data_IF_269614791271
#
_entry.id   IF_269614791271
#
_cell.length_a   1.000
_cell.length_b   1.000
_cell.length_c   1.000
_cell.angle_alpha   90.00
_cell.angle_beta   90.00
_cell.angle_gamma   90.00
#
_symmetry.space_group_name_H-M   'P 1'
#
loop_
_entity.id
_entity.type
_entity.pdbx_description
1 polymer ?
#
# COMPACT_ATOMS: atom_id res chain seq x y z
N UNK A 1 -1.29 -50.41 44.87
CA UNK A 1 0.31 -50.23 44.84
C UNK A 1 0.55 -48.91 44.21
N UNK A 2 0.98 -48.11 45.57
CA UNK A 2 1.90 -47.03 45.76
C UNK A 2 1.55 -46.06 44.65
N UNK A 3 0.74 -44.65 45.03
CA UNK A 3 2.00 -44.00 46.06
C UNK A 3 2.66 -42.35 45.53
N UNK A 4 2.32 -41.72 45.56
CA UNK A 4 3.35 -39.93 45.62
C UNK A 4 3.69 -39.69 44.04
N UNK A 5 3.02 -38.43 44.29
CA UNK A 5 3.43 -37.23 44.47
C UNK A 5 4.66 -36.33 43.89
N UNK A 6 4.63 -35.71 43.09
CA UNK A 6 6.21 -34.48 42.77
C UNK A 6 6.05 -33.57 41.84
N UNK A 7 5.75 -31.99 42.84
CA UNK A 7 5.89 -31.09 42.63
C UNK A 7 7.26 -30.67 42.21
N UNK A 8 7.71 -30.29 41.21
CA UNK A 8 8.76 -29.36 41.02
C UNK A 8 8.87 -28.43 40.15
N UNK A 9 9.14 -26.53 40.57
CA UNK A 9 9.90 -25.81 39.99
C UNK A 9 10.01 -25.20 38.31
N UNK A 10 9.33 -23.77 38.44
CA UNK A 10 9.35 -23.03 37.45
C UNK A 10 10.79 -22.70 37.72
N UNK A 11 11.80 -22.58 35.83
CA UNK A 11 12.65 -21.11 36.31
C UNK A 11 12.34 -20.15 35.50
N UNK A 12 12.27 -18.86 36.19
CA UNK A 12 12.51 -17.73 35.68
C UNK A 12 12.98 -16.68 34.27
N UNK A 13 12.33 -15.72 34.36
CA UNK A 13 12.48 -14.67 33.28
C UNK A 13 13.95 -14.45 33.19
N UNK A 14 14.06 -14.90 31.48
CA UNK A 14 15.23 -14.27 30.64
C UNK A 14 14.58 -12.20 30.56
N UNK A 15 15.64 -11.59 31.27
CA UNK A 15 15.59 -9.92 31.33
C UNK A 15 16.38 -9.99 30.48
N UNK A 16 16.51 -9.76 29.24
CA UNK A 16 17.29 -8.77 28.06
C UNK A 16 17.97 -7.30 28.59
N UNK A 17 18.95 -7.34 28.79
CA UNK A 17 19.23 -6.12 28.95
C UNK A 17 20.54 -5.48 27.92
N UNK A 18 20.29 -4.71 27.50
CA UNK A 18 20.79 -3.45 26.97
C UNK A 18 22.45 -3.05 27.52
N UNK A 19 23.62 -3.22 26.02
CA UNK A 19 24.23 -3.09 26.30
C UNK A 19 25.17 -1.40 25.27
N UNK A 20 25.11 -0.59 25.73
CA UNK A 20 25.56 0.47 24.86
C UNK A 20 26.78 1.16 26.63
N UNK A 21 28.19 0.85 26.05
CA UNK A 21 29.13 1.04 26.64
C UNK A 21 29.70 2.58 26.47
N UNK A 22 29.34 3.36 27.12
CA UNK A 22 30.01 4.96 26.66
C UNK A 22 31.11 5.43 27.46
N UNK A 23 32.28 4.97 26.53
CA UNK A 23 33.76 5.57 27.18
C UNK A 23 33.80 7.34 27.13
N UNK A 24 34.17 7.63 28.18
CA UNK A 24 34.42 9.28 28.04
C UNK A 24 35.89 9.09 27.95
N UNK A 25 36.55 10.23 27.12
CA UNK A 25 38.02 10.35 26.20
C UNK A 25 37.48 11.76 25.85
N UNK A 26 38.95 12.63 26.20
CA UNK A 26 38.82 14.14 26.27
C UNK A 26 39.28 14.84 25.15
N UNK A 27 38.65 16.54 24.87
CA UNK A 27 39.18 16.95 23.97
C UNK A 27 40.54 16.98 23.58
N UNK A 28 40.59 17.19 22.01
CA UNK A 28 41.39 17.65 20.88
C UNK A 28 40.86 18.13 20.03
N UNK A 29 40.94 19.88 19.99
CA UNK A 29 40.96 20.48 18.80
C UNK A 29 41.61 20.40 17.57
N UNK A 30 41.12 20.09 16.22
CA UNK A 30 41.35 19.95 15.04
C UNK A 30 40.40 20.56 13.91
N UNK A 31 40.47 21.42 13.00
CA UNK A 31 39.64 20.59 11.67
C UNK A 31 38.17 21.14 11.30
N UNK A 32 38.19 21.96 10.57
CA UNK A 32 37.09 21.76 9.95
C UNK A 32 37.14 21.27 8.84
N UNK A 33 36.46 20.07 8.64
CA UNK A 33 36.13 19.59 7.35
C UNK A 33 35.05 20.19 7.14
N UNK A 34 35.18 20.23 5.86
CA UNK A 34 33.88 21.18 4.70
C UNK A 34 33.57 19.74 4.54
N UNK A 35 32.77 18.99 5.40
CA UNK A 35 31.81 17.35 4.44
C UNK A 35 31.83 18.32 2.87
N UNK A 36 31.91 17.22 1.85
CA UNK A 36 31.86 17.71 0.69
C UNK A 36 30.57 16.60 0.36
N UNK A 37 29.87 17.14 -0.95
CA UNK A 37 28.40 16.84 -1.23
C UNK A 37 28.05 15.68 -0.58
N UNK A 38 27.41 15.24 0.17
CA UNK A 38 27.41 13.51 0.29
C UNK A 38 26.20 13.04 -0.83
N UNK A 39 26.66 12.70 -2.08
CA UNK A 39 26.37 12.39 -2.81
C UNK A 39 26.25 10.42 -3.20
N UNK A 40 25.80 10.23 -1.85
CA UNK A 40 25.37 8.50 -1.94
C UNK A 40 24.18 8.68 -1.88
N UNK A 41 23.51 8.14 -3.36
CA UNK A 41 21.61 7.65 -3.64
C UNK A 41 21.61 6.25 -2.39
N UNK A 42 21.04 6.66 -1.02
CA UNK A 42 21.20 6.00 -0.42
C UNK A 42 19.62 5.27 -0.21
N UNK A 43 19.58 4.03 -0.19
CA UNK A 43 18.25 3.54 -0.25
C UNK A 43 17.52 4.08 1.39
N UNK A 44 16.61 5.07 1.18
CA UNK A 44 15.62 4.85 2.54
C UNK A 44 14.05 4.38 2.42
N UNK A 45 14.25 3.30 3.44
CA UNK A 45 12.61 3.01 3.59
C UNK A 45 11.72 2.69 4.92
N UNK A 46 10.87 3.87 5.19
CA UNK A 46 10.44 3.98 6.35
C UNK A 46 8.92 3.72 6.40
N UNK A 47 7.98 4.12 7.48
CA UNK A 47 6.90 3.49 7.44
C UNK A 47 6.24 5.30 8.30
N UNK A 48 5.08 5.51 7.99
CA UNK A 48 4.64 6.69 7.86
C UNK A 48 3.12 6.59 8.20
N UNK A 49 2.60 7.37 9.04
CA UNK A 49 1.20 7.04 9.06
C UNK A 49 0.66 7.96 7.65
N UNK A 50 -0.28 7.58 7.30
CA UNK A 50 -1.28 7.85 6.38
C UNK A 50 -1.43 9.45 6.76
N UNK A 51 -1.48 10.37 6.98
CA UNK A 51 -1.77 11.66 7.68
C UNK A 51 -0.17 12.49 7.50
N UNK A 52 0.72 11.74 7.56
CA UNK A 52 2.44 12.26 7.84
C UNK A 52 2.83 12.12 6.41
N UNK A 53 2.06 10.85 5.17
CA UNK A 53 2.47 10.56 4.05
C UNK A 53 1.78 11.48 2.98
N UNK A 54 0.33 12.15 3.63
CA UNK A 54 -0.53 13.01 2.57
C UNK A 54 0.54 14.46 2.75
N UNK A 55 1.71 14.76 3.86
CA UNK A 55 2.24 15.90 4.04
C UNK A 55 3.20 15.77 2.75
N UNK A 56 3.91 14.62 2.42
CA UNK A 56 4.99 14.54 1.18
C UNK A 56 4.59 15.08 -0.03
N UNK A 57 4.77 15.59 -0.81
CA UNK A 57 4.62 15.78 -2.65
C UNK A 57 5.06 14.43 -3.24
N UNK A 58 6.18 13.79 -2.66
CA UNK A 58 6.81 13.07 -3.62
C UNK A 58 5.85 11.39 -3.36
N UNK A 59 5.11 11.40 -2.43
CA UNK A 59 4.07 9.52 -2.15
C UNK A 59 3.28 10.30 -3.00
N UNK A 60 2.60 11.72 -2.64
CA UNK A 60 1.21 12.02 -3.72
C UNK A 60 1.36 12.24 -5.24
N UNK A 61 2.62 12.48 -5.81
CA UNK A 61 3.13 12.32 -7.21
C UNK A 61 2.75 10.78 -7.77
N UNK A 62 3.15 10.01 -7.17
CA UNK A 62 2.84 8.50 -7.25
C UNK A 62 2.09 8.03 -7.10
N UNK A 63 1.15 8.50 -6.13
CA UNK A 63 0.32 8.14 -5.30
C UNK A 63 -1.33 8.71 -6.50
N UNK A 64 -1.33 8.45 -7.64
CA UNK A 64 -2.35 9.62 -8.96
C UNK A 64 -2.79 8.88 -9.60
N UNK A 65 -2.60 7.63 -10.02
CA UNK A 65 -3.50 7.02 -10.85
C UNK A 65 -4.24 6.70 -11.10
N UNK A 66 -5.25 6.60 -9.95
CA UNK A 66 -6.22 6.42 -9.74
C UNK A 66 -7.28 6.88 -8.80
N UNK A 67 -8.55 6.99 -8.17
CA UNK A 67 -8.94 7.54 -7.13
C UNK A 67 -8.51 6.58 -6.06
N UNK A 68 -8.44 4.95 -5.96
CA UNK A 68 -8.28 4.01 -5.01
C UNK A 68 -6.17 3.93 -4.29
N UNK A 69 -5.66 4.85 -5.04
CA UNK A 69 -4.38 5.08 -4.76
C UNK A 69 -4.29 6.86 -3.83
N UNK A 70 -5.14 7.15 -4.24
CA UNK A 70 -5.30 8.73 -3.82
C UNK A 70 -5.25 8.60 -2.10
N UNK A 71 -3.77 9.42 -1.60
CA UNK A 71 -3.98 9.31 -0.17
C UNK A 71 -4.92 10.24 0.31
N UNK A 72 -5.89 11.05 -0.38
CA UNK A 72 -7.11 12.04 0.54
C UNK A 72 -7.86 11.00 0.63
N UNK A 73 -8.10 10.16 -0.72
CA UNK A 73 -8.83 9.23 -0.92
C UNK A 73 -9.02 7.90 -0.11
N UNK A 74 -7.81 7.33 0.81
CA UNK A 74 -7.70 6.90 1.72
C UNK A 74 -7.91 7.15 3.22
N UNK A 75 -7.76 8.00 3.23
CA UNK A 75 -7.85 9.28 4.21
C UNK A 75 -9.33 9.53 4.47
N UNK A 76 -10.62 9.73 3.74
CA UNK A 76 -11.19 9.78 4.08
C UNK A 76 -11.98 8.30 4.65
N UNK A 77 -11.53 7.25 3.55
CA UNK A 77 -11.74 6.07 3.92
C UNK A 77 -11.75 5.46 5.49
N UNK A 78 -10.54 5.54 5.52
CA UNK A 78 -9.91 5.19 7.02
C UNK A 78 -10.94 5.91 8.52
N UNK A 79 -11.17 7.66 7.75
CA UNK A 79 -11.68 8.25 9.08
C UNK A 79 -13.13 7.70 8.77
N UNK A 80 -13.93 7.40 7.64
CA UNK A 80 -15.10 6.94 7.58
C UNK A 80 -15.45 5.37 8.51
N UNK A 81 -14.22 4.37 8.16
CA UNK A 81 -14.42 3.19 8.57
C UNK A 81 -13.20 2.21 8.50
N UNK A 82 -11.80 2.56 8.18
CA UNK A 82 -10.67 1.64 8.55
C UNK A 82 -9.67 2.44 9.89
N UNK A 83 -9.97 3.03 10.87
CA UNK A 83 -9.25 3.25 11.85
C UNK A 83 -8.08 4.24 11.42
N UNK A 84 -8.00 5.27 11.50
CA UNK A 84 -6.93 6.57 10.77
C UNK A 84 -5.44 6.08 11.58
N UNK A 85 -5.68 5.93 13.14
CA UNK A 85 -4.80 5.10 13.60
C UNK A 85 -4.13 4.12 13.37
N UNK A 86 -4.27 2.94 12.29
CA UNK A 86 -4.05 2.08 11.81
C UNK A 86 -3.54 2.09 10.73
N UNK A 87 -3.80 3.13 9.69
CA UNK A 87 -3.37 3.26 8.32
C UNK A 87 -2.17 3.82 8.28
N UNK A 88 -1.19 3.27 7.81
CA UNK A 88 0.26 3.45 7.76
C UNK A 88 0.58 3.23 6.04
N UNK A 89 1.91 3.95 5.97
CA UNK A 89 2.14 4.28 4.08
C UNK A 89 3.45 3.68 4.36
N UNK A 90 3.72 2.43 3.55
CA UNK A 90 5.61 2.29 3.28
C UNK A 90 5.85 3.24 2.83
N UNK A 91 7.50 3.66 2.44
CA UNK A 91 7.95 4.61 1.27
C UNK A 91 9.43 3.76 0.88
N UNK A 92 9.65 3.59 -0.27
CA UNK A 92 10.94 3.50 -0.36
C UNK A 92 11.44 4.38 -1.41
N UNK A 93 12.87 5.07 -0.84
CA UNK A 93 13.15 6.09 -2.40
C UNK A 93 14.96 5.33 -2.28
N UNK A 94 15.26 5.97 -3.42
CA UNK A 94 16.72 5.36 -4.01
C UNK A 94 16.67 6.82 -5.32
N UNK A 95 17.44 7.81 -4.93
CA UNK A 95 17.75 8.62 -6.05
C UNK A 95 16.27 8.89 -6.18
N UNK A 96 15.93 9.28 -7.69
CA UNK A 96 14.79 9.61 -7.97
C UNK A 96 13.43 8.70 -7.63
N UNK A 97 14.21 7.60 -7.91
CA UNK A 97 12.72 5.87 -7.51
C UNK A 97 12.66 6.40 -6.55
N UNK A 98 10.95 6.10 -6.47
CA UNK A 98 10.23 6.26 -5.26
C UNK A 98 9.13 4.98 -5.39
N UNK A 99 8.61 4.39 -4.44
CA UNK A 99 7.75 3.31 -4.35
C UNK A 99 6.70 3.43 -3.17
N UNK A 100 5.49 3.17 -3.05
CA UNK A 100 4.49 3.61 -1.88
C UNK A 100 3.66 2.22 -2.05
N UNK A 101 3.55 2.22 -0.55
CA UNK A 101 2.55 0.77 -0.55
C UNK A 101 1.52 0.96 0.70
N UNK A 102 0.33 2.04 0.67
CA UNK A 102 -0.87 2.17 1.89
C UNK A 102 -0.90 0.57 2.03
N UNK A 103 -1.30 0.38 3.67
CA UNK A 103 -1.63 -0.66 4.15
C UNK A 103 -1.88 -0.13 5.98
N UNK A 104 -3.14 -1.29 6.33
CA UNK A 104 -2.80 -1.16 7.96
C UNK A 104 -2.94 -2.07 8.37
N UNK A 105 -2.78 -2.04 9.70
CA UNK A 105 -2.63 -2.79 10.85
C UNK A 105 -4.07 -3.63 11.12
N UNK A 106 -4.44 -4.89 11.05
CA UNK A 106 -5.53 -5.59 11.69
C UNK A 106 -5.11 -6.57 12.65
N UNK A 107 -5.17 -7.00 13.33
CA UNK A 107 -5.34 -7.69 14.41
C UNK A 107 -3.84 -8.10 14.53
N UNK A 108 -2.40 -7.51 14.77
CA UNK A 108 -0.96 -7.54 14.39
C UNK A 108 -0.69 -8.24 13.25
N UNK A 109 -1.68 -8.16 11.87
CA UNK A 109 -1.39 -8.59 10.58
C UNK A 109 -1.40 -7.38 9.58
N UNK A 110 -0.64 -6.79 8.54
CA UNK A 110 -1.04 -6.29 7.52
C UNK A 110 -1.80 -6.50 6.99
N UNK A 111 -3.13 -5.77 6.35
CA UNK A 111 -3.75 -5.77 5.48
C UNK A 111 -3.61 -4.65 4.88
N UNK A 112 -4.50 -4.60 3.36
CA UNK A 112 -4.84 -3.64 2.16
C UNK A 112 -5.66 -2.70 3.09
N UNK A 113 -5.14 -1.05 2.74
CA UNK A 113 -6.17 -0.25 3.32
C UNK A 113 -7.19 0.31 2.50
N UNK A 114 -8.22 -0.65 2.69
CA UNK A 114 -9.43 -0.79 1.51
C UNK A 114 -10.22 -1.15 2.58
N UNK A 115 -11.64 -1.21 1.82
CA UNK A 115 -12.77 -1.62 1.81
C UNK A 115 -14.04 -2.46 0.59
N UNK A 116 -14.86 -2.16 0.75
CA UNK A 116 -16.07 -2.31 -0.34
C UNK A 116 -16.06 -1.23 -1.27
N UNK A 117 -15.51 0.42 -0.84
CA UNK A 117 -15.47 1.13 -1.46
C UNK A 117 -14.26 0.96 -2.60
N UNK A 118 -13.55 0.26 -2.16
CA UNK A 118 -11.87 -0.05 -3.22
C UNK A 118 -11.96 -0.95 -3.80
N UNK A 119 -12.33 -0.89 -4.81
CA UNK A 119 -12.46 -1.89 -6.35
C UNK A 119 -10.80 -2.78 -6.51
N UNK A 120 -9.86 -2.17 -6.16
CA UNK A 120 -8.59 -2.61 -6.32
C UNK A 120 -7.18 -1.72 -5.02
N UNK A 121 -6.39 -2.77 -4.64
CA UNK A 121 -5.39 -2.02 -4.19
C UNK A 121 -4.27 -2.21 -4.84
N UNK A 122 -3.06 -1.69 -4.91
CA UNK A 122 -1.85 -1.72 -5.76
C UNK A 122 -0.76 -0.77 -4.49
N UNK A 123 0.75 -1.42 -4.72
CA UNK A 123 1.17 -0.25 -4.62
C UNK A 123 1.61 0.97 -5.92
N UNK A 124 2.55 1.80 -5.21
CA UNK A 124 2.39 3.22 -6.34
C UNK A 124 4.08 3.42 -6.29
N UNK A 125 4.15 4.14 -7.60
CA UNK A 125 5.83 4.38 -7.86
C UNK A 125 6.46 3.20 -8.54
N UNK A 126 8.14 3.13 -8.43
CA UNK A 126 8.71 1.98 -8.93
C UNK A 126 8.88 0.76 -8.20
N UNK A 127 8.11 -0.13 -8.98
CA UNK A 127 8.03 -1.50 -8.73
C UNK A 127 9.41 -2.39 -8.47
N UNK A 128 10.70 -1.42 -8.65
CA UNK A 128 11.79 -1.95 -8.21
C UNK A 128 12.24 -1.96 -7.14
N UNK A 129 11.75 -1.01 -6.48
CA UNK A 129 12.04 -0.75 -4.86
C UNK A 129 10.92 -1.29 -3.91
N UNK A 130 9.67 -2.57 -4.44
CA UNK A 130 9.08 -3.35 -4.11
C UNK A 130 9.54 -4.54 -2.58
N UNK A 131 10.62 -4.54 -3.08
CA UNK A 131 11.03 -5.78 -2.51
C UNK A 131 11.87 -5.70 -1.17
N UNK A 132 12.13 -3.92 -1.61
CA UNK A 132 12.54 -2.79 -0.13
C UNK A 132 11.79 -2.69 0.99
N UNK A 133 10.27 -2.68 0.23
CA UNK A 133 9.66 -1.91 1.49
C UNK A 133 9.23 -3.50 1.58
N UNK A 134 8.96 -4.58 1.12
CA UNK A 134 8.44 -6.12 1.58
C UNK A 134 9.33 -6.33 2.69
N UNK A 135 10.80 -6.16 2.82
CA UNK A 135 12.06 -6.73 3.79
C UNK A 135 11.78 -5.55 4.89
N UNK A 136 11.14 -4.36 4.63
CA UNK A 136 10.87 -3.64 6.38
C UNK A 136 9.56 -4.02 6.91
N UNK A 137 8.64 -4.06 6.08
CA UNK A 137 7.24 -4.66 6.74
C UNK A 137 7.64 -5.11 7.91
N UNK A 138 6.30 -5.73 8.90
CA UNK A 138 6.19 -5.81 9.94
C UNK A 138 5.91 -7.64 9.73
N UNK A 139 6.61 -8.47 10.71
CA UNK A 139 6.93 -9.67 11.03
C UNK A 139 5.76 -10.33 11.29
N UNK A 140 4.61 -11.21 10.25
CA UNK A 140 3.37 -11.92 10.55
C UNK A 140 3.03 -12.22 9.27
N UNK A 141 2.13 -12.00 9.06
CA UNK A 141 1.42 -12.27 8.26
C UNK A 141 0.94 -10.57 7.39
N UNK A 142 0.84 -10.88 5.73
CA UNK A 142 0.12 -9.87 5.17
C UNK A 142 -0.62 -10.27 4.33
N UNK A 143 -1.51 -9.74 4.00
CA UNK A 143 -3.23 -9.83 2.72
C UNK A 143 -3.04 -8.56 1.89
N UNK A 144 -3.30 -8.11 0.46
CA UNK A 144 -3.37 -7.62 0.10
C UNK A 144 -4.40 -7.84 -1.01
N UNK A 145 -5.94 -7.67 -1.28
CA UNK A 145 -6.79 -7.54 -1.99
C UNK A 145 -8.35 -6.74 -2.17
N UNK A 146 -8.74 -7.03 -3.00
CA UNK A 146 -8.35 -7.31 -4.30
C UNK A 146 -7.24 -6.70 -5.10
N UNK A 147 -6.17 -7.11 -6.11
CA UNK A 147 -5.46 -6.73 -6.79
C UNK A 147 -5.65 -6.63 -8.32
N UNK A 148 -5.37 -5.70 -8.93
CA UNK A 148 -5.18 -6.41 -10.37
C UNK A 148 -3.75 -7.04 -10.92
N UNK A 149 -3.78 -8.19 -11.48
CA UNK A 149 -3.22 -9.26 -12.34
C UNK A 149 -1.78 -8.99 -12.06
N UNK A 150 -1.53 -7.95 -13.08
CA UNK A 150 0.23 -6.81 -13.06
C UNK A 150 0.58 -6.75 -12.12
N UNK A 151 -0.06 -5.95 -11.04
CA UNK A 151 0.20 -5.54 -9.82
C UNK A 151 0.67 -6.64 -8.74
N UNK A 152 -0.37 -7.90 -8.81
CA UNK A 152 -0.31 -8.64 -7.86
C UNK A 152 0.61 -9.69 -8.30
N UNK A 153 1.15 -9.69 -9.74
CA UNK A 153 2.27 -10.45 -10.00
C UNK A 153 3.75 -9.95 -9.44
N UNK A 154 3.85 -8.40 -9.55
CA UNK A 154 4.83 -7.77 -8.95
C UNK A 154 5.06 -7.85 -7.46
N UNK A 155 3.86 -7.31 -6.93
CA UNK A 155 3.82 -7.78 -5.79
C UNK A 155 4.56 -9.04 -4.63
N UNK A 156 4.44 -10.16 -5.70
CA UNK A 156 4.52 -11.34 -5.35
C UNK A 156 5.41 -11.89 -5.37
N UNK A 157 6.27 -11.65 -6.60
CA UNK A 157 7.96 -11.02 -6.95
C UNK A 157 8.27 -10.99 -5.91
N UNK A 158 8.13 -9.41 -5.45
CA UNK A 158 8.64 -8.42 -4.63
C UNK A 158 9.09 -9.04 -3.25
N UNK A 159 7.24 -9.64 -2.83
CA UNK A 159 7.32 -10.70 -1.16
C UNK A 159 8.43 -11.86 -1.30
N UNK A 160 8.49 -12.35 -2.41
CA UNK A 160 9.44 -13.42 -2.54
C UNK A 160 10.57 -13.29 -1.98
N UNK A 161 11.36 -12.27 -3.02
CA UNK A 161 12.11 -11.65 -3.02
C UNK A 161 12.87 -11.21 -1.58
N UNK A 162 12.29 -10.63 -0.66
CA UNK A 162 12.12 -10.14 0.90
C UNK A 162 12.07 -11.58 1.64
N UNK A 163 11.92 -12.76 0.89
CA UNK A 163 11.74 -14.22 2.27
C UNK A 163 10.52 -14.24 2.60
N UNK A 164 9.35 -13.72 2.03
CA UNK A 164 8.07 -14.06 2.30
C UNK A 164 7.34 -15.09 1.47
N UNK A 165 6.92 -16.23 2.02
CA UNK A 165 6.28 -17.57 1.44
C UNK A 165 4.67 -17.05 0.94
N UNK A 166 4.64 -16.75 -0.15
CA UNK A 166 3.60 -16.05 -0.93
C UNK A 166 2.41 -17.07 -1.41
N UNK A 167 1.11 -16.65 -1.30
CA UNK A 167 0.14 -17.21 -1.96
C UNK A 167 -0.73 -16.61 -2.64
N UNK A 168 -0.67 -16.79 -4.12
CA UNK A 168 -1.42 -15.68 -5.17
C UNK A 168 -2.10 -16.55 -5.78
N UNK A 169 -3.75 -16.27 -5.54
CA UNK A 169 -5.21 -16.33 -6.07
C UNK A 169 -5.90 -15.20 -6.99
N UNK A 170 -6.89 -15.92 -8.26
CA UNK A 170 -7.77 -15.00 -8.51
C UNK A 170 -8.79 -14.62 -7.14
N UNK A 171 -9.34 -13.60 -7.48
CA UNK A 171 -10.57 -13.36 -6.01
C UNK A 171 -12.07 -12.89 -6.69
N UNK A 172 -11.51 -11.96 -8.12
CA UNK A 172 -12.32 -11.48 -8.50
C UNK A 172 -12.16 -10.95 -10.23
N UNK A 173 -13.31 -10.83 -10.85
CA UNK A 173 -13.34 -10.55 -11.97
C UNK A 173 -13.84 -8.94 -12.62
N UNK A 174 -13.32 -7.46 -13.16
CA UNK A 174 -13.47 -6.50 -13.63
C UNK A 174 -13.49 -6.71 -15.28
N UNK A 175 -14.80 -5.98 -15.35
CA UNK A 175 -15.09 -5.59 -16.42
C UNK A 175 -14.74 -4.61 -17.00
N UNK A 176 -13.28 -3.99 -18.06
CA UNK A 176 -12.66 -3.15 -18.33
C UNK A 176 -12.75 -3.44 -20.28
N UNK A 177 -13.28 -1.76 -19.97
CA UNK A 177 -13.49 -1.10 -21.26
C UNK A 177 -12.64 0.34 -21.75
N UNK A 178 -11.31 -0.25 -22.46
CA UNK A 178 -10.21 0.78 -23.19
C UNK A 178 -10.77 1.40 -24.25
N UNK A 179 -10.60 2.99 -23.80
CA UNK A 179 -11.26 3.70 -24.70
C UNK A 179 -10.81 4.05 -25.82
N UNK A 180 -9.00 4.08 -25.93
CA UNK A 180 -8.19 4.15 -26.74
C UNK A 180 -8.35 5.50 -27.43
N UNK A 181 -8.75 6.49 -26.81
CA UNK A 181 -8.82 7.51 -27.91
C UNK A 181 -10.61 7.61 -28.59
N UNK A 182 -11.09 6.79 -28.27
CA UNK A 182 -12.79 6.76 -29.42
C UNK A 182 -13.38 8.12 -28.86
N UNK A 183 -13.80 8.63 -29.82
CA UNK A 183 -15.36 8.93 -29.73
C UNK A 183 -16.52 8.46 -29.48
N UNK A 184 -17.56 9.05 -28.57
CA UNK A 184 -18.43 8.69 -27.92
C UNK A 184 -19.57 8.02 -29.29
N UNK A 185 -19.38 8.77 -30.03
CA UNK A 185 -20.20 9.13 -31.53
C UNK A 185 -19.78 7.08 -31.97
N UNK A 186 -18.37 7.25 -32.28
CA UNK A 186 -17.96 5.79 -33.04
C UNK A 186 -17.99 4.70 -31.47
N UNK A 187 -18.05 4.65 -30.32
CA UNK A 187 -18.47 3.70 -29.55
C UNK A 187 -19.55 3.40 -29.19
N UNK A 188 -20.34 4.22 -30.08
CA UNK A 188 -22.29 4.12 -29.89
C UNK A 188 -22.21 3.15 -31.02
N UNK A 189 -21.51 3.46 -32.32
CA UNK A 189 -21.97 3.47 -33.79
C UNK A 189 -21.47 1.51 -33.84
N UNK A 190 -20.68 1.60 -32.74
CA UNK A 190 -19.81 0.12 -32.77
C UNK A 190 -20.44 -0.81 -31.57
N UNK A 191 -21.97 -0.63 -30.91
CA UNK A 191 -22.36 -1.06 -30.31
C UNK A 191 -23.11 -2.06 -31.34
N UNK A 192 -24.24 -3.16 -30.33
CA UNK A 192 -24.90 -4.10 -30.95
C UNK A 192 -26.14 -3.49 -31.07
N UNK A 193 -26.75 -3.46 -32.24
CA UNK A 193 -28.34 -3.07 -32.66
C UNK A 193 -29.03 -3.16 -31.33
N UNK A 194 -29.24 -4.37 -30.85
CA UNK A 194 -30.34 -4.61 -29.49
C UNK A 194 -29.84 -3.70 -28.57
N UNK A 195 -28.80 -3.36 -27.96
CA UNK A 195 -28.42 -2.14 -27.03
C UNK A 195 -28.76 -1.01 -27.62
N UNK A 196 -28.62 -0.60 -28.47
CA UNK A 196 -28.88 0.77 -29.02
C UNK A 196 -30.44 0.78 -29.46
N UNK A 197 -31.11 -0.23 -30.28
CA UNK A 197 -32.71 -0.33 -29.64
C UNK A 197 -33.26 -0.18 -28.72
N UNK A 198 -32.99 -1.07 -27.39
CA UNK A 198 -33.07 -0.71 -26.08
C UNK A 198 -33.14 0.56 -25.75
N UNK A 199 -31.77 1.27 -25.64
CA UNK A 199 -31.92 2.34 -24.80
C UNK A 199 -32.47 3.64 -25.69
N UNK A 200 -32.42 3.33 -27.47
CA UNK A 200 -33.71 4.54 -27.91
C UNK A 200 -35.21 4.42 -27.71
N UNK A 201 -35.69 3.12 -26.72
CA UNK A 201 -36.74 2.68 -26.49
C UNK A 201 -37.09 3.64 -25.31
N UNK A 202 -36.28 3.09 -24.22
CA UNK A 202 -36.43 3.10 -22.35
C UNK A 202 -36.21 5.19 -22.83
N UNK A 203 -35.14 5.95 -23.51
CA UNK A 203 -34.92 7.11 -23.66
C UNK A 203 -36.07 8.35 -24.11
N UNK A 204 -37.08 7.25 -25.50
CA UNK A 204 -38.22 7.97 -25.60
C UNK A 204 -39.73 7.80 -24.41
N UNK A 205 -39.17 6.94 -23.60
CA UNK A 205 -40.38 6.98 -22.19
C UNK A 205 -39.94 8.09 -21.41
N UNK A 206 -38.87 8.91 -21.15
CA UNK A 206 -38.79 10.03 -20.44
C UNK A 206 -38.25 9.46 -19.07
N UNK A 207 -38.08 7.93 -18.55
CA UNK A 207 -37.92 7.60 -17.80
C UNK A 207 -37.30 7.58 -16.19
N UNK A 208 -36.11 8.44 -17.01
CA UNK A 208 -35.15 8.94 -16.52
C UNK A 208 -34.63 10.26 -16.96
N UNK A 209 -34.46 11.24 -15.88
CA UNK A 209 -33.39 12.52 -16.02
C UNK A 209 -31.65 12.17 -15.65
N UNK A 210 -31.54 12.36 -16.47
CA UNK A 210 -29.61 12.66 -15.90
C UNK A 210 -29.26 14.06 -16.15
N UNK A 211 -28.74 14.91 -14.85
CA UNK A 211 -28.06 15.48 -14.26
C UNK A 211 -26.63 15.82 -14.16
N UNK A 212 -25.65 16.01 -14.70
CA UNK A 212 -23.94 16.44 -13.96
C UNK A 212 -24.36 17.42 -13.46
N UNK A 213 -24.00 17.33 -12.26
CA UNK A 213 -23.71 19.05 -11.08
C UNK A 213 -22.24 18.79 -11.40
N UNK A 214 -22.10 19.87 -11.71
CA UNK A 214 -20.41 20.81 -10.85
C UNK A 214 -21.09 22.17 -9.86
N UNK A 215 -20.24 21.58 -9.00
CA UNK A 215 -20.25 22.63 -7.70
C UNK A 215 -19.86 23.86 -8.90
#
# INVERSE_FOLDING_TARGET
MSTSAGASRAPRKARWSSGYTVESGSAGTLGLEKSGPKDCCELDVYHVSLKEAQADLRVKAVASGSPFERLDWLALLADACLEPAKAQVSVALDGDHIAVLPWREERGQITALANWYNFFVRSCGDSALLSDIARSLPMGRATFAPMPETDAVAMAAAMRQAGWVVLTDPCDANHVLEVKGRSYAEYWASRPGALRETVRRKGKKGDVVLRIATD
#
